data_IF_260893583969
#
_entry.id   IF_260893583969
#
_cell.length_a   1.000
_cell.length_b   1.000
_cell.length_c   1.000
_cell.angle_alpha   90.00
_cell.angle_beta   90.00
_cell.angle_gamma   90.00
#
_symmetry.space_group_name_H-M   'P 1'
#
loop_
_entity.id
_entity.type
_entity.pdbx_description
1 polymer ?
#
# COMPACT_ATOMS: atom_id res chain seq x y z
N UNK A 1 15.37 17.11 -0.05
CA UNK A 1 14.67 18.58 -1.47
C UNK A 1 13.76 19.27 -0.09
N UNK A 2 13.24 18.36 0.27
CA UNK A 2 12.27 19.40 1.93
C UNK A 2 12.81 20.27 2.85
N UNK A 3 13.59 19.93 3.00
CA UNK A 3 14.40 20.02 4.85
C UNK A 3 14.84 21.83 4.06
N UNK A 4 14.83 22.37 3.14
CA UNK A 4 15.23 23.66 2.91
C UNK A 4 13.96 24.41 2.76
N UNK A 5 13.04 24.10 2.67
CA UNK A 5 11.58 25.41 2.59
C UNK A 5 10.58 25.18 3.73
N UNK A 6 10.45 25.71 4.27
CA UNK A 6 9.26 26.00 5.22
C UNK A 6 7.97 25.43 4.83
N UNK A 7 7.89 24.02 4.43
CA UNK A 7 6.66 23.64 3.43
C UNK A 7 5.64 22.80 4.91
N UNK A 8 4.58 24.21 4.05
CA UNK A 8 3.44 23.92 4.61
C UNK A 8 2.83 22.49 3.91
N UNK A 9 1.79 21.41 4.74
CA UNK A 9 1.65 19.88 4.51
C UNK A 9 1.31 20.13 3.22
N UNK A 10 0.23 21.45 2.60
CA UNK A 10 -0.40 21.90 1.23
C UNK A 10 0.96 21.62 -0.01
N UNK A 11 1.46 22.16 0.79
CA UNK A 11 2.98 22.69 -0.68
C UNK A 11 4.10 20.78 -0.79
N UNK A 12 3.71 20.10 0.32
CA UNK A 12 4.36 18.62 -0.04
C UNK A 12 3.51 18.38 -0.70
N UNK A 13 2.12 18.17 -0.72
CA UNK A 13 1.49 17.28 -1.62
C UNK A 13 1.41 17.98 -2.83
N UNK A 14 1.35 19.06 -3.37
CA UNK A 14 1.69 19.35 -4.56
C UNK A 14 3.11 18.95 -5.37
N UNK A 15 3.77 19.53 -4.64
CA UNK A 15 5.27 18.40 -5.12
C UNK A 15 5.24 17.29 -5.69
N UNK A 16 4.61 16.09 -4.56
CA UNK A 16 4.43 14.96 -4.81
C UNK A 16 3.61 14.62 -5.88
N UNK A 17 2.63 15.33 -5.97
CA UNK A 17 2.01 15.30 -7.01
C UNK A 17 2.05 15.48 -8.45
N UNK A 18 3.26 16.56 -8.48
CA UNK A 18 3.96 16.87 -9.94
C UNK A 18 4.98 16.49 -9.91
N UNK A 19 5.28 15.05 -8.97
CA UNK A 19 6.68 14.19 -9.03
C UNK A 19 5.78 13.26 -9.76
N UNK A 20 4.92 12.87 -9.25
CA UNK A 20 3.87 12.02 -9.33
C UNK A 20 3.77 11.58 -10.98
N UNK A 21 3.41 12.69 -11.68
CA UNK A 21 2.92 13.39 -13.09
C UNK A 21 4.24 13.03 -13.89
N UNK A 22 5.26 13.79 -13.32
CA UNK A 22 6.33 14.06 -14.20
C UNK A 22 7.12 12.11 -14.39
N UNK A 23 6.51 11.53 -13.41
CA UNK A 23 6.93 9.99 -13.52
C UNK A 23 6.57 9.27 -14.35
N UNK A 24 4.97 9.39 -14.20
CA UNK A 24 4.35 8.71 -14.99
C UNK A 24 4.48 9.44 -16.78
N UNK A 25 4.96 10.42 -16.78
CA UNK A 25 5.38 10.58 -18.39
C UNK A 25 6.10 10.15 -18.73
N UNK A 26 7.34 10.21 -17.83
CA UNK A 26 8.52 9.86 -18.28
C UNK A 26 8.78 8.22 -19.05
N UNK A 27 7.75 7.55 -17.60
CA UNK A 27 7.21 6.17 -18.13
C UNK A 27 7.00 6.01 -19.57
N UNK A 28 5.36 7.08 -19.67
CA UNK A 28 4.84 6.99 -20.94
C UNK A 28 5.85 7.16 -22.34
N UNK A 29 6.85 7.91 -21.69
CA UNK A 29 7.36 8.83 -23.16
C UNK A 29 8.11 7.41 -23.50
N UNK A 30 8.96 6.38 -22.68
CA UNK A 30 10.30 5.55 -22.14
C UNK A 30 9.51 4.32 -23.08
N UNK A 31 8.30 3.74 -22.50
CA UNK A 31 7.42 2.21 -22.54
C UNK A 31 6.48 2.83 -23.46
N UNK A 32 5.73 3.59 -23.61
CA UNK A 32 4.55 3.81 -24.07
C UNK A 32 3.04 3.79 -23.06
N UNK A 33 2.31 3.81 -23.60
CA UNK A 33 0.97 3.99 -22.55
C UNK A 33 0.39 2.81 -22.53
N UNK A 34 0.89 1.63 -23.64
CA UNK A 34 -0.02 0.36 -23.46
C UNK A 34 0.52 -0.42 -22.00
N UNK A 35 -0.85 -1.23 -21.93
CA UNK A 35 -0.90 -2.13 -20.50
C UNK A 35 0.26 -2.98 -21.45
N UNK A 36 0.76 -3.86 -20.52
CA UNK A 36 1.60 -4.88 -20.44
C UNK A 36 1.46 -5.59 -19.44
N UNK A 37 1.83 -7.29 -19.32
CA UNK A 37 1.95 -8.10 -18.51
C UNK A 37 3.11 -8.86 -18.24
N UNK A 38 3.77 -9.44 -17.23
CA UNK A 38 4.38 -10.27 -17.08
C UNK A 38 4.18 -11.60 -17.46
N UNK A 39 4.06 -12.33 -18.80
CA UNK A 39 4.22 -13.08 -18.80
C UNK A 39 5.30 -14.19 -17.78
N UNK A 40 4.89 -14.83 -17.14
CA UNK A 40 5.88 -15.53 -16.50
C UNK A 40 5.10 -16.85 -16.71
N UNK A 41 6.51 -17.56 -16.72
CA UNK A 41 6.08 -19.26 -16.96
C UNK A 41 5.61 -19.95 -15.71
N UNK A 42 5.72 -19.06 -14.69
CA UNK A 42 4.77 -19.50 -13.52
C UNK A 42 3.40 -19.36 -13.23
N UNK A 43 3.22 -18.57 -13.91
CA UNK A 43 1.71 -18.14 -14.29
C UNK A 43 0.63 -19.15 -14.72
N UNK A 44 1.26 -20.12 -15.51
CA UNK A 44 0.16 -21.56 -15.56
C UNK A 44 0.31 -22.56 -14.54
N UNK A 45 1.64 -22.53 -13.65
CA UNK A 45 0.72 -23.02 -12.43
C UNK A 45 -0.50 -22.76 -11.50
N UNK A 46 -1.21 -23.77 -11.48
CA UNK A 46 -2.48 -23.64 -10.91
C UNK A 46 -2.67 -24.74 -9.56
N UNK A 47 -2.73 -24.63 -8.84
CA UNK A 47 -3.20 -25.59 -7.59
C UNK A 47 -4.54 -26.16 -7.50
N UNK A 48 -4.89 -27.61 -7.26
CA UNK A 48 -6.48 -27.44 -7.05
C UNK A 48 -6.38 -28.05 -6.23
N UNK A 49 -6.62 -27.39 -5.28
CA UNK A 49 -7.31 -27.29 -3.63
C UNK A 49 -8.55 -28.22 -3.94
N UNK A 50 -9.08 -29.02 -3.97
CA UNK A 50 -11.17 -29.63 -4.33
C UNK A 50 -11.73 -29.36 -5.31
N UNK A 51 -12.33 -28.29 -5.27
CA UNK A 51 -13.08 -27.75 -6.18
C UNK A 51 -12.05 -26.33 -7.29
N UNK A 52 -11.68 -26.02 -6.21
CA UNK A 52 -11.09 -24.52 -6.18
C UNK A 52 -9.95 -24.70 -7.15
N UNK A 53 -9.37 -23.73 -7.77
CA UNK A 53 -7.74 -23.52 -8.80
C UNK A 53 -7.62 -22.24 -8.22
N UNK A 54 -6.80 -22.19 -7.56
CA UNK A 54 -5.76 -21.12 -6.72
C UNK A 54 -4.34 -21.34 -7.96
N UNK A 55 -4.55 -19.77 -8.45
CA UNK A 55 -3.17 -19.31 -9.22
C UNK A 55 -1.89 -19.20 -8.55
N UNK A 56 -0.92 -19.47 -8.82
CA UNK A 56 0.37 -19.94 -7.72
C UNK A 56 0.71 -18.54 -7.71
N UNK A 57 0.37 -17.15 -8.75
CA UNK A 57 1.13 -15.78 -8.17
C UNK A 57 0.06 -15.28 -7.20
N UNK A 58 -1.12 -15.15 -7.31
CA UNK A 58 -1.91 -15.11 -5.66
C UNK A 58 -1.62 -15.43 -4.85
N UNK A 59 -1.41 -16.17 -4.71
CA UNK A 59 -0.74 -17.39 -3.46
C UNK A 59 0.52 -16.96 -2.92
N UNK A 60 1.30 -16.31 -4.08
CA UNK A 60 2.98 -15.91 -3.91
C UNK A 60 2.47 -14.32 -3.13
N UNK A 61 1.24 -13.79 -3.65
CA UNK A 61 1.07 -12.39 -3.40
C UNK A 61 0.74 -12.32 -1.57
N UNK A 62 -0.10 -13.37 -1.71
CA UNK A 62 -0.47 -13.37 -0.55
C UNK A 62 0.69 -13.77 1.00
N UNK A 63 1.57 -14.82 0.69
CA UNK A 63 2.44 -14.97 1.17
C UNK A 63 3.37 -14.18 1.85
N UNK A 64 3.88 -13.02 0.57
CA UNK A 64 4.85 -11.95 0.55
C UNK A 64 3.79 -10.94 1.51
N UNK A 65 2.97 -10.85 1.68
CA UNK A 65 2.18 -9.57 1.72
C UNK A 65 2.21 -9.92 3.04
N UNK A 66 1.74 -10.90 3.79
CA UNK A 66 1.57 -11.61 5.32
C UNK A 66 3.02 -11.37 6.18
N UNK A 67 3.56 -12.27 5.21
CA UNK A 67 5.19 -12.21 6.29
C UNK A 67 5.57 -10.87 5.78
N UNK A 68 5.63 -9.90 5.25
CA UNK A 68 6.35 -8.52 5.61
C UNK A 68 5.98 -7.58 6.13
N UNK A 69 4.42 -8.13 6.16
CA UNK A 69 3.46 -7.28 7.18
C UNK A 69 4.00 -7.60 8.53
N UNK A 70 4.08 -9.09 8.76
CA UNK A 70 4.19 -9.74 10.15
C UNK A 70 5.77 -9.16 10.06
N UNK A 71 6.57 -9.35 9.34
CA UNK A 71 7.70 -8.45 10.13
C UNK A 71 7.81 -6.89 10.09
N UNK A 72 7.48 -6.19 9.53
CA UNK A 72 7.18 -5.06 9.78
C UNK A 72 6.64 -4.74 11.07
N UNK A 73 5.30 -5.15 11.70
CA UNK A 73 4.88 -5.67 12.67
C UNK A 73 6.17 -5.95 14.13
N UNK A 74 6.58 -7.10 13.64
CA UNK A 74 7.50 -6.86 14.83
C UNK A 74 8.81 -6.37 14.74
N UNK A 75 9.62 -5.76 13.81
CA UNK A 75 10.44 -4.92 13.61
C UNK A 75 9.89 -3.17 14.53
N UNK A 76 8.55 -2.91 14.14
CA UNK A 76 8.07 -2.05 14.73
C UNK A 76 7.98 -1.94 16.32
N UNK A 77 7.43 -3.87 17.36
CA UNK A 77 7.24 -3.78 18.11
C UNK A 77 8.28 -3.97 18.94
N UNK A 78 9.29 -4.74 18.69
CA UNK A 78 10.37 -5.36 19.30
C UNK A 78 11.79 -5.01 19.17
N UNK A 79 12.04 -3.15 17.96
CA UNK A 79 13.44 -3.07 17.73
C UNK A 79 13.11 -1.79 18.49
N UNK A 80 14.48 -1.43 18.95
CA UNK A 80 14.60 -0.06 19.06
C UNK A 80 14.03 1.05 18.01
N UNK A 81 14.79 0.70 16.83
CA UNK A 81 13.98 1.18 15.97
C UNK A 81 12.66 1.78 15.57
N UNK A 82 11.77 0.56 16.15
CA UNK A 82 10.37 0.66 16.05
C UNK A 82 10.29 1.84 17.52
N UNK A 83 10.69 1.80 18.92
CA UNK A 83 10.36 2.58 19.75
C UNK A 83 10.98 3.74 19.19
N UNK A 84 11.98 4.12 18.77
CA UNK A 84 12.40 5.57 17.98
C UNK A 84 11.06 6.09 17.43
N UNK A 85 10.59 5.38 16.27
CA UNK A 85 9.28 5.48 15.61
C UNK A 85 8.54 5.66 15.76
N UNK A 86 7.91 5.27 17.05
CA UNK A 86 6.73 5.30 17.13
C UNK A 86 6.95 6.86 18.71
N UNK A 87 8.05 7.19 19.17
CA UNK A 87 8.18 8.38 19.86
C UNK A 87 8.78 9.32 19.15
N UNK A 88 9.44 9.72 17.58
CA UNK A 88 9.01 10.46 17.11
C UNK A 88 7.79 10.71 16.06
N UNK A 89 6.85 9.63 16.15
CA UNK A 89 5.28 10.26 15.31
C UNK A 89 4.86 10.54 16.60
N UNK A 90 4.83 10.38 18.34
CA UNK A 90 4.34 11.32 18.85
C UNK A 90 4.31 12.65 19.59
N UNK A 91 6.29 12.46 19.46
CA UNK A 91 6.79 14.00 19.74
C UNK A 91 8.22 13.87 18.92
N UNK A 92 8.33 14.51 18.14
CA UNK A 92 9.51 14.91 17.57
C UNK A 92 10.53 15.42 18.19
N UNK A 93 10.31 16.51 18.64
CA UNK A 93 11.16 17.55 19.45
C UNK A 93 11.87 16.92 20.70
N UNK A 94 10.67 16.10 21.23
CA UNK A 94 11.29 15.07 22.45
C UNK A 94 11.64 14.11 22.29
N UNK A 95 11.19 13.53 21.12
CA UNK A 95 12.29 12.36 20.98
C UNK A 95 13.88 12.75 20.55
N UNK A 96 13.47 13.85 19.46
CA UNK A 96 15.47 14.36 19.48
C UNK A 96 16.16 15.08 20.78
N UNK A 97 15.44 15.59 21.93
CA UNK A 97 16.23 15.50 22.80
C UNK A 97 17.03 14.22 23.67
N UNK A 98 16.59 13.30 23.36
CA UNK A 98 16.80 11.82 23.81
C UNK A 98 17.61 11.63 23.24
N UNK A 99 17.80 12.09 22.29
CA UNK A 99 19.19 11.18 21.47
C UNK A 99 18.59 10.63 20.11
N UNK A 100 17.27 10.69 19.70
CA UNK A 100 16.84 10.28 18.33
C UNK A 100 16.60 11.05 17.15
N UNK A 101 17.70 10.40 16.21
CA UNK A 101 18.39 11.21 14.98
C UNK A 101 17.13 11.79 13.82
N UNK A 102 16.30 12.31 13.93
CA UNK A 102 15.28 12.39 12.77
C UNK A 102 15.65 11.95 11.59
N UNK A 103 16.68 12.19 11.35
CA UNK A 103 17.32 12.34 9.60
C UNK A 103 17.99 11.06 9.43
N UNK A 104 18.28 10.41 10.15
CA UNK A 104 18.73 9.00 9.78
C UNK A 104 17.66 7.80 9.67
N UNK A 105 16.27 8.46 11.20
CA UNK A 105 15.39 7.92 11.05
C UNK A 105 14.43 8.35 9.62
N UNK A 106 14.12 9.12 9.35
CA UNK A 106 13.63 9.35 7.96
C UNK A 106 13.86 8.93 6.99
N UNK A 107 14.92 8.99 6.70
CA UNK A 107 15.93 8.07 5.52
C UNK A 107 16.02 6.73 5.37
N UNK A 108 15.62 5.92 6.95
CA UNK A 108 15.57 4.87 7.07
C UNK A 108 13.89 4.03 6.88
N UNK A 109 13.42 4.71 7.02
CA UNK A 109 11.67 5.24 6.73
C UNK A 109 11.66 4.84 5.35
N UNK A 110 12.30 5.87 4.57
CA UNK A 110 11.52 6.22 3.25
C UNK A 110 12.29 5.01 2.57
N UNK A 111 13.52 4.84 2.70
CA UNK A 111 13.94 3.26 2.31
C UNK A 111 13.22 1.96 2.29
N UNK A 112 12.41 1.83 3.65
CA UNK A 112 12.43 0.47 4.12
C UNK A 112 10.68 0.85 2.91
N UNK A 113 9.88 2.22 2.81
CA UNK A 113 8.26 2.04 2.33
C UNK A 113 9.01 2.23 0.91
N UNK A 114 10.03 2.71 0.37
CA UNK A 114 10.30 2.37 -1.00
C UNK A 114 10.63 1.04 -1.55
N UNK A 115 11.36 0.18 -0.61
CA UNK A 115 11.48 -1.43 -0.60
C UNK A 115 10.24 -2.19 -0.87
N UNK A 116 9.13 -1.63 0.27
CA UNK A 116 7.84 -2.12 0.17
C UNK A 116 7.05 -2.24 -1.35
N UNK A 117 7.10 -1.10 -1.50
CA UNK A 117 6.22 -0.47 -2.59
C UNK A 117 7.50 -1.13 -4.15
N UNK A 118 8.71 -1.53 -4.00
CA UNK A 118 9.31 -2.28 -5.30
C UNK A 118 8.19 -3.87 -4.77
N UNK A 119 8.43 -4.05 -3.69
CA UNK A 119 7.65 -5.60 -4.03
C UNK A 119 6.30 -5.56 -4.58
N UNK A 120 5.14 -4.76 -4.02
CA UNK A 120 3.94 -4.23 -3.91
C UNK A 120 3.82 -4.29 -5.52
N UNK A 121 4.86 -3.35 -6.06
CA UNK A 121 5.05 -3.52 -7.64
C UNK A 121 5.25 -4.71 -8.57
N UNK A 122 5.70 -4.96 -8.02
CA UNK A 122 6.52 -6.82 -8.64
C UNK A 122 5.04 -7.69 -8.71
N UNK A 123 4.24 -8.03 -7.30
CA UNK A 123 3.33 -8.58 -6.83
C UNK A 123 1.86 -7.99 -7.85
N UNK A 124 1.98 -6.77 -7.70
CA UNK A 124 0.44 -6.25 -8.66
C UNK A 124 0.99 -6.62 -10.60
N UNK A 125 2.46 -6.68 -10.66
CA UNK A 125 3.02 -7.22 -12.29
C UNK A 125 2.80 -8.43 -12.73
N UNK A 126 2.56 -9.24 -11.21
CA UNK A 126 2.28 -10.47 -11.19
C UNK A 126 0.98 -11.29 -11.97
N UNK A 127 -0.06 -10.02 -11.10
CA UNK A 127 -1.29 -10.65 -11.03
C UNK A 127 -2.05 -10.15 -12.14
N UNK A 128 -1.48 -8.38 -12.50
CA UNK A 128 -2.24 -7.57 -12.98
C UNK A 128 -1.74 -6.92 -14.81
N UNK A 129 -2.06 -7.05 -16.13
CA UNK A 129 -1.99 -5.90 -16.87
C UNK A 129 -1.51 -4.29 -16.09
N UNK A 130 -0.28 -4.11 -15.98
CA UNK A 130 0.10 -2.50 -16.26
C UNK A 130 -0.12 -1.16 -16.61
N UNK A 131 -0.83 -0.75 -16.99
CA UNK A 131 -0.61 0.53 -17.35
C UNK A 131 -0.18 1.58 -16.37
N UNK A 132 0.13 2.68 -17.52
CA UNK A 132 0.95 3.65 -16.30
C UNK A 132 -0.08 4.84 -15.50
N UNK A 133 -1.44 5.05 -16.55
CA UNK A 133 -2.92 5.36 -15.88
C UNK A 133 -3.51 4.89 -14.78
N UNK A 134 -3.05 3.60 -14.79
CA UNK A 134 -3.75 2.45 -13.49
C UNK A 134 -3.20 3.20 -12.12
N UNK A 135 -2.25 4.00 -11.96
CA UNK A 135 -1.89 4.57 -10.89
C UNK A 135 -3.36 5.18 -9.55
N UNK A 136 -3.34 6.14 -10.03
CA UNK A 136 -4.88 7.00 -9.66
C UNK A 136 -5.92 5.66 -9.12
N UNK A 137 -6.51 4.69 -9.77
CA UNK A 137 -6.98 3.45 -9.39
C UNK A 137 -6.73 2.95 -8.04
N UNK A 138 -5.42 2.35 -8.23
CA UNK A 138 -4.55 1.45 -6.89
C UNK A 138 -4.59 2.57 -5.98
N UNK A 139 -4.27 3.72 -6.10
CA UNK A 139 -3.84 4.93 -4.95
C UNK A 139 -5.38 4.91 -4.05
N UNK A 140 -6.12 4.82 -4.84
CA UNK A 140 -7.33 4.96 -3.66
C UNK A 140 -8.03 3.85 -2.76
N UNK A 141 -7.58 2.42 -3.62
CA UNK A 141 -7.97 1.13 -2.89
C UNK A 141 -6.86 1.41 -1.61
N UNK A 142 -5.69 1.31 -2.21
CA UNK A 142 -4.59 1.41 -1.23
C UNK A 142 -4.48 2.77 0.23
N UNK A 143 -5.29 3.47 -0.33
CA UNK A 143 -6.02 4.86 0.50
C UNK A 143 -7.20 4.12 1.64
N UNK A 144 -8.01 3.42 1.09
CA UNK A 144 -9.26 2.73 1.78
C UNK A 144 -8.35 1.50 2.99
N UNK A 145 -7.56 0.78 2.28
CA UNK A 145 -7.33 -0.35 2.92
C UNK A 145 -6.53 0.31 4.43
N UNK A 146 -5.73 1.52 4.09
CA UNK A 146 -5.15 1.78 5.20
C UNK A 146 -6.16 2.58 5.93
N UNK A 147 -6.86 3.26 6.09
CA UNK A 147 -7.59 4.31 6.18
C UNK A 147 -8.48 3.20 7.14
N UNK A 148 -8.89 1.86 6.62
CA UNK A 148 -10.07 1.09 7.26
C UNK A 148 -9.21 -0.02 8.41
N UNK A 149 -7.92 0.23 8.00
CA UNK A 149 -6.83 -0.82 8.85
C UNK A 149 -6.39 -0.14 9.78
N UNK A 150 -6.48 1.38 9.68
CA UNK A 150 -6.07 2.09 10.44
C UNK A 150 -3.93 2.34 10.73
N UNK A 151 -4.19 4.00 10.85
CA UNK A 151 -2.57 4.03 11.32
C UNK A 151 -1.67 3.77 12.27
N UNK A 152 -0.90 3.45 12.16
CA UNK A 152 0.20 2.79 13.49
C UNK A 152 -0.01 1.41 13.49
N UNK A 153 -0.66 0.38 12.90
CA UNK A 153 -0.09 -0.84 12.93
C UNK A 153 -0.40 -1.38 11.89
N UNK A 154 1.05 -2.49 11.44
CA UNK A 154 1.40 -2.85 9.64
C UNK A 154 0.09 -3.73 9.62
N UNK A 155 -0.50 -4.88 10.81
CA UNK A 155 -1.41 -5.59 10.42
C UNK A 155 -2.95 -5.14 10.26
N UNK A 156 -3.29 -4.14 10.64
CA UNK A 156 -4.66 -3.31 10.16
C UNK A 156 -4.44 -3.53 8.82
N UNK A 157 -4.02 -2.45 7.68
CA UNK A 157 -4.05 -2.33 6.44
C UNK A 157 -3.77 -4.29 5.98
N UNK A 158 -3.35 -4.77 6.09
CA UNK A 158 -3.25 -6.38 6.05
C UNK A 158 -4.80 -7.34 5.81
N UNK A 159 -5.24 -7.03 7.11
CA UNK A 159 -6.87 -7.38 7.52
C UNK A 159 -7.57 -6.77 7.11
N UNK A 160 -7.36 -5.04 6.27
CA UNK A 160 -8.20 -4.73 5.55
C UNK A 160 -8.38 -5.05 4.60
N UNK A 161 -7.42 -4.96 3.49
CA UNK A 161 -7.00 -5.33 2.04
C UNK A 161 -7.48 -6.93 1.44
N UNK A 162 -7.34 -7.87 2.75
CA UNK A 162 -8.24 -9.14 2.94
C UNK A 162 -9.71 -8.75 2.94
N UNK A 163 -10.04 -8.30 3.66
CA UNK A 163 -11.65 -7.63 3.65
C UNK A 163 -12.12 -7.40 2.33
N UNK A 164 -10.86 -6.26 1.85
CA UNK A 164 -11.60 -5.24 0.43
C UNK A 164 -11.80 -6.61 -0.27
N UNK A 165 -10.76 -7.30 -0.73
CA UNK A 165 -10.77 -8.15 -1.88
C UNK A 165 -11.63 -9.46 -1.55
N UNK A 166 -11.82 -9.77 0.11
CA UNK A 166 -12.81 -10.83 -0.34
C UNK A 166 -14.39 -9.83 -0.62
N UNK A 167 -14.49 -9.41 -0.22
CA UNK A 167 -16.17 -8.16 -0.80
C UNK A 167 -15.74 -8.04 -2.36
N UNK A 168 -15.09 -7.54 -2.89
CA UNK A 168 -14.93 -7.38 -4.20
C UNK A 168 -14.99 -8.12 -5.21
N UNK A 169 -14.37 -9.56 -4.74
CA UNK A 169 -14.50 -10.80 -5.31
C UNK A 169 -16.17 -11.21 -5.17
N UNK A 170 -16.36 -11.35 -3.84
CA UNK A 170 -17.65 -11.58 -3.88
C UNK A 170 -18.64 -10.49 -4.78
N UNK A 171 -18.92 -9.43 -4.97
CA UNK A 171 -19.64 -8.63 -5.77
C UNK A 171 -19.47 -9.03 -7.06
N UNK A 172 -17.99 -9.30 -7.43
CA UNK A 172 -18.18 -10.28 -8.83
C UNK A 172 -18.48 -10.88 -9.51
N UNK A 173 -18.76 -11.99 -8.45
CA UNK A 173 -19.64 -13.26 -8.80
C UNK A 173 -20.89 -12.76 -8.85
N UNK A 174 -21.41 -11.92 -8.04
CA UNK A 174 -23.11 -11.76 -7.85
C UNK A 174 -23.03 -10.64 -8.80
N UNK A 175 -22.36 -9.95 -8.99
CA UNK A 175 -23.08 -8.39 -9.63
C UNK A 175 -21.71 -8.23 -10.85
N UNK A 176 -21.98 -7.38 -11.74
CA UNK A 176 -21.08 -7.37 -12.79
C UNK A 176 -19.57 -6.51 -12.32
N UNK A 177 -18.52 -6.71 -12.99
CA UNK A 177 -17.20 -6.60 -12.66
C UNK A 177 -17.16 -4.94 -12.40
N UNK A 178 -17.61 -4.31 -13.02
CA UNK A 178 -17.87 -2.63 -12.96
C UNK A 178 -17.81 -2.10 -11.48
N UNK A 179 -18.82 -2.48 -10.27
CA UNK A 179 -18.91 -2.66 -9.01
C UNK A 179 -18.32 -2.52 -7.58
N UNK A 180 -16.72 -3.53 -8.31
CA UNK A 180 -16.15 -3.93 -7.28
C UNK A 180 -15.43 -2.66 -6.98
N UNK A 181 -15.32 -1.68 -7.32
CA UNK A 181 -14.87 -0.42 -7.30
C UNK A 181 -15.35 0.18 -6.20
N UNK A 182 -16.62 -0.05 -6.14
CA UNK A 182 -18.23 1.07 -5.02
C UNK A 182 -17.64 0.09 -3.92
N UNK A 183 -17.22 -1.27 -3.98
CA UNK A 183 -17.79 -1.81 -2.42
C UNK A 183 -16.60 -1.47 -1.91
N UNK A 184 -15.20 -1.02 -2.25
CA UNK A 184 -13.99 -0.54 -1.67
C UNK A 184 -14.28 0.85 -0.71
N UNK A 185 -15.04 1.70 -1.76
CA UNK A 185 -15.12 2.88 -1.11
C UNK A 185 -16.40 3.07 -0.37
N UNK A 186 -17.01 2.08 -0.95
CA UNK A 186 -18.68 1.81 0.45
C UNK A 186 -17.95 1.46 1.75
N UNK A 187 -17.09 0.50 1.71
CA UNK A 187 -17.08 0.03 3.10
C UNK A 187 -15.65 1.42 4.18
N UNK A 188 -15.16 1.65 2.80
CA UNK A 188 -14.60 3.05 3.50
C UNK A 188 -15.59 4.03 4.23
N UNK A 189 -16.94 4.62 3.50
CA UNK A 189 -17.41 5.54 4.09
C UNK A 189 -18.21 4.93 5.54
N UNK A 190 -18.96 3.93 5.44
CA UNK A 190 -19.27 2.48 6.38
C UNK A 190 -18.21 2.73 8.03
N UNK A 191 -16.84 2.67 7.66
CA UNK A 191 -16.30 2.26 8.50
C UNK A 191 -15.62 3.88 8.98
N UNK A 192 -15.68 4.97 7.97
CA UNK A 192 -15.24 6.03 8.66
C UNK A 192 -16.27 6.65 9.78
N UNK A 193 -17.69 6.27 8.94
CA UNK A 193 -18.94 6.86 10.02
C UNK A 193 -19.09 6.22 11.31
N UNK A 194 -18.66 4.55 11.18
CA UNK A 194 -18.50 3.91 12.24
C UNK A 194 -17.70 4.33 13.19
N UNK A 195 -16.67 5.23 12.84
CA UNK A 195 -15.47 5.39 13.90
C UNK A 195 -15.24 6.62 14.24
N UNK A 196 -15.84 7.87 13.73
CA UNK A 196 -16.76 8.99 13.46
C UNK A 196 -17.36 9.58 14.93
N UNK A 197 -18.52 8.07 15.33
CA UNK A 197 -19.15 7.86 16.68
C UNK A 197 -18.46 7.60 17.64
N UNK A 198 -17.31 7.55 17.88
CA UNK A 198 -16.15 6.79 18.91
C UNK A 198 -15.45 7.99 19.36
N UNK A 199 -15.63 9.38 18.66
CA UNK A 199 -14.26 10.19 19.17
C UNK A 199 -15.59 11.58 19.04
#
# INVERSE_FOLDING_TARGET
LFARFSISPFNSLLVTFGLTVIIESAIQGIWTADPRMLDSAYGQFKFKVGALYVPFPELLTLLLATTLSILAWAVLRYTDIGKAMRAAAEDAPTAAAFGVNERRLSLLLSGVSAAFAGVAGLCLALSFSLAPAQIYAWVGVVFAAVMIGGLGNPLGPLIAGIVIGVSESLTMAIAAPAWAPLVSFSLLIVVLLARAEKI
#
